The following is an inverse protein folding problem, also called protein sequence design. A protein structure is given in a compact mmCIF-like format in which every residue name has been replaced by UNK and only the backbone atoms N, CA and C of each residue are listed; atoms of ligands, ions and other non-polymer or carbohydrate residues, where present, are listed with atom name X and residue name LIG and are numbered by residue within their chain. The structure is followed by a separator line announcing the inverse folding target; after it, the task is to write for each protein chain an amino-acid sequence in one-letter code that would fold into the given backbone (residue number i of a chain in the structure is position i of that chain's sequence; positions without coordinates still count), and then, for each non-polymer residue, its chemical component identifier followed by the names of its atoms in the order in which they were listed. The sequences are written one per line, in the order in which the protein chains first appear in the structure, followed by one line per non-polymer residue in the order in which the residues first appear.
data_IF_470144243089
#
_entry.id   IF_470144243089
#
_cell.length_a   1.000
_cell.length_b   1.000
_cell.length_c   1.000
_cell.angle_alpha   90.00
_cell.angle_beta   90.00
_cell.angle_gamma   90.00
#
_symmetry.space_group_name_H-M   'P 1'
#
loop_
_entity.id
_entity.type
_entity.pdbx_description
1 polymer ?
#
# COMPACT_ATOMS: atom_id res chain seq x y z
N UNK A 1 -27.11 -35.18 -32.66
CA UNK A 1 -26.87 -35.13 -30.81
C UNK A 1 -25.34 -33.90 -30.89
N UNK A 2 -24.94 -34.42 -31.20
CA UNK A 2 -23.25 -33.20 -31.18
C UNK A 2 -23.76 -32.00 -31.36
N UNK A 3 -24.53 -31.68 -32.84
CA UNK A 3 -25.28 -30.16 -33.07
C UNK A 3 -26.02 -29.85 -32.27
N UNK A 4 -26.96 -30.52 -31.68
CA UNK A 4 -27.90 -30.36 -30.84
C UNK A 4 -26.99 -29.54 -29.26
N UNK A 5 -26.09 -30.47 -28.84
CA UNK A 5 -24.96 -30.07 -27.81
C UNK A 5 -24.46 -29.15 -27.73
N UNK A 6 -23.87 -28.76 -28.55
CA UNK A 6 -23.08 -26.85 -29.14
C UNK A 6 -24.05 -25.87 -29.23
N UNK A 7 -25.59 -26.53 -30.01
CA UNK A 7 -26.05 -24.86 -29.80
C UNK A 7 -26.43 -24.83 -28.05
N UNK A 8 -26.34 -25.56 -27.72
CA UNK A 8 -27.28 -25.83 -25.95
C UNK A 8 -25.84 -24.80 -25.18
N UNK A 9 -24.69 -25.45 -25.25
CA UNK A 9 -23.59 -25.29 -24.91
C UNK A 9 -23.46 -23.54 -24.93
N UNK A 10 -23.53 -23.18 -26.24
CA UNK A 10 -23.13 -21.68 -26.58
C UNK A 10 -24.41 -21.13 -26.40
N UNK A 11 -25.31 -21.44 -26.29
CA UNK A 11 -26.64 -20.42 -25.23
C UNK A 11 -26.51 -20.19 -24.07
N UNK A 12 -26.00 -21.26 -22.97
CA UNK A 12 -25.54 -21.22 -22.02
C UNK A 12 -24.33 -20.36 -21.64
N UNK A 13 -23.25 -21.05 -22.23
CA UNK A 13 -21.91 -20.25 -21.85
C UNK A 13 -22.57 -18.96 -22.04
N UNK A 14 -23.10 -18.00 -23.15
CA UNK A 14 -23.42 -16.77 -23.28
C UNK A 14 -24.55 -16.35 -22.35
N UNK A 15 -25.11 -16.93 -21.97
CA UNK A 15 -26.15 -16.50 -20.48
C UNK A 15 -25.43 -16.43 -19.21
N UNK A 16 -24.76 -17.77 -19.19
CA UNK A 16 -23.80 -17.56 -17.74
C UNK A 16 -22.42 -15.74 -18.35
N UNK A 17 -22.38 -15.73 -18.98
CA UNK A 17 -21.22 -14.72 -19.22
C UNK A 17 -22.24 -13.60 -18.71
N UNK A 18 -23.13 -13.18 -19.45
CA UNK A 18 -23.91 -11.96 -19.23
C UNK A 18 -24.75 -11.75 -18.33
N UNK A 19 -24.77 -12.55 -17.60
CA UNK A 19 -25.54 -12.78 -16.01
C UNK A 19 -24.15 -12.45 -15.62
N UNK A 20 -23.26 -13.71 -15.17
CA UNK A 20 -21.63 -13.66 -14.32
C UNK A 20 -21.18 -11.89 -14.44
N UNK A 21 -21.34 -11.23 -15.33
CA UNK A 21 -20.46 -10.18 -15.66
C UNK A 21 -21.68 -9.05 -14.92
N UNK A 22 -23.38 -8.84 -15.27
CA UNK A 22 -24.47 -8.13 -14.50
C UNK A 22 -24.06 -8.26 -13.12
N UNK A 23 -23.84 -9.62 -12.10
CA UNK A 23 -23.68 -9.40 -11.23
C UNK A 23 -22.65 -9.62 -10.27
N UNK A 24 -21.18 -9.41 -11.27
CA UNK A 24 -19.84 -9.44 -10.58
C UNK A 24 -19.67 -11.22 -10.21
N UNK A 25 -20.44 -11.80 -10.77
CA UNK A 25 -19.82 -13.24 -10.50
C UNK A 25 -18.54 -13.83 -10.77
N UNK A 26 -17.82 -13.71 -10.26
CA UNK A 26 -16.19 -14.77 -10.95
C UNK A 26 -16.67 -16.34 -11.17
N UNK A 27 -17.77 -16.76 -10.35
CA UNK A 27 -17.70 -18.20 -10.46
C UNK A 27 -18.79 -18.66 -11.54
N UNK A 28 -20.10 -17.91 -11.64
CA UNK A 28 -20.86 -17.68 -13.32
C UNK A 28 -19.93 -17.25 -14.62
N UNK A 29 -19.14 -16.47 -14.31
CA UNK A 29 -18.40 -16.44 -15.26
C UNK A 29 -16.76 -17.17 -15.77
N UNK A 30 -16.10 -17.95 -14.59
CA UNK A 30 -15.81 -19.16 -14.67
C UNK A 30 -16.32 -20.32 -14.98
N UNK A 31 -17.79 -20.75 -15.07
CA UNK A 31 -18.63 -21.83 -15.49
C UNK A 31 -18.84 -21.39 -16.98
N UNK A 32 -19.15 -19.63 -17.23
CA UNK A 32 -19.27 -19.57 -18.82
C UNK A 32 -17.95 -20.04 -19.58
N UNK A 33 -16.95 -20.04 -18.97
CA UNK A 33 -15.56 -20.34 -19.95
C UNK A 33 -15.28 -21.97 -19.68
N UNK A 34 -15.65 -22.39 -19.01
CA UNK A 34 -15.58 -23.83 -18.90
C UNK A 34 -17.28 -24.57 -20.19
N UNK A 35 -18.18 -23.57 -19.96
CA UNK A 35 -19.04 -23.85 -21.19
C UNK A 35 -18.74 -23.96 -22.40
N UNK A 36 -17.60 -22.85 -22.45
CA UNK A 36 -16.74 -22.93 -23.59
C UNK A 36 -15.90 -23.57 -24.35
N UNK A 37 -15.06 -24.34 -23.28
CA UNK A 37 -14.22 -25.54 -23.42
C UNK A 37 -14.80 -26.55 -24.30
N UNK A 38 -15.93 -26.80 -23.68
CA UNK A 38 -17.37 -28.21 -23.62
C UNK A 38 -17.34 -27.58 -25.48
N UNK A 39 -17.94 -26.60 -25.66
CA UNK A 39 -18.83 -26.27 -27.30
C UNK A 39 -17.24 -26.11 -28.19
N UNK A 40 -16.01 -26.30 -27.64
CA UNK A 40 -14.97 -26.66 -28.37
C UNK A 40 -14.46 -28.10 -28.71
N UNK A 41 -14.67 -28.73 -27.59
CA UNK A 41 -14.01 -30.22 -27.94
C UNK A 41 -15.38 -31.18 -28.56
N UNK A 42 -16.88 -30.58 -27.79
CA UNK A 42 -17.86 -30.99 -29.23
C UNK A 42 -17.63 -30.81 -30.52
N UNK A 43 -17.33 -29.67 -30.91
CA UNK A 43 -16.42 -28.83 -31.95
C UNK A 43 -15.92 -30.39 -32.91
N UNK A 44 -14.57 -30.33 -32.08
CA UNK A 44 -13.56 -31.44 -32.50
C UNK A 44 -14.21 -32.89 -32.62
N UNK A 45 -15.41 -33.16 -32.09
CA UNK A 45 -15.85 -34.46 -32.06
C UNK A 45 -16.95 -34.24 -33.02
N UNK A 46 -17.78 -33.34 -33.19
CA UNK A 46 -18.54 -33.49 -34.78
C UNK A 46 -17.59 -33.19 -36.04
N UNK A 47 -16.41 -32.95 -35.81
CA UNK A 47 -15.24 -32.64 -37.01
C UNK A 47 -14.83 -34.14 -37.61
N UNK A 48 -14.36 -34.66 -36.16
CA UNK A 48 -14.31 -36.34 -36.78
C UNK A 48 -15.19 -37.68 -36.64
N UNK A 49 -16.51 -36.80 -36.61
CA UNK A 49 -17.67 -37.62 -37.19
C UNK A 49 -17.47 -36.98 -38.70
N UNK A 50 -17.92 -36.07 -38.93
CA UNK A 50 -18.04 -36.06 -40.36
C UNK A 50 -16.64 -36.55 -41.37
N UNK A 51 -15.51 -36.97 -40.61
CA UNK A 51 -13.96 -37.10 -41.30
C UNK A 51 -14.23 -38.61 -41.27
N UNK A 52 -14.91 -39.22 -40.37
CA UNK A 52 -15.29 -40.85 -40.79
C UNK A 52 -16.04 -41.40 -41.34
N UNK A 53 -17.23 -40.21 -41.64
CA UNK A 53 -18.29 -40.06 -42.47
C UNK A 53 -17.79 -40.65 -44.39
N UNK A 54 -16.98 -39.62 -44.65
CA UNK A 54 -16.03 -39.25 -45.51
C UNK A 54 -15.09 -40.80 -45.77
N UNK A 55 -15.51 -41.89 -45.09
CA UNK A 55 -14.60 -42.98 -44.88
C UNK A 55 -12.66 -42.82 -45.24
N UNK A 56 -12.43 -41.73 -44.96
CA UNK A 56 -11.26 -41.72 -43.92
C UNK A 56 -10.44 -42.73 -43.53
N UNK A 57 -9.71 -43.60 -43.90
CA UNK A 57 -8.80 -44.61 -43.00
C UNK A 57 -8.42 -43.85 -41.52
N UNK A 58 -8.05 -44.43 -40.65
CA UNK A 58 -7.42 -44.04 -39.40
C UNK A 58 -7.95 -43.21 -39.04
N UNK A 59 -8.75 -41.99 -39.68
CA UNK A 59 -9.04 -40.61 -38.55
C UNK A 59 -9.72 -40.73 -37.69
N UNK A 60 -10.68 -41.43 -37.74
CA UNK A 60 -11.33 -41.48 -35.99
C UNK A 60 -10.68 -42.02 -34.96
N UNK A 61 -9.63 -43.06 -35.20
CA UNK A 61 -8.73 -43.22 -34.40
C UNK A 61 -7.86 -42.11 -33.42
N UNK A 62 -7.45 -41.59 -34.68
CA UNK A 62 -6.51 -40.41 -34.28
C UNK A 62 -7.22 -39.05 -33.41
N UNK A 63 -8.20 -38.84 -34.19
CA UNK A 63 -8.93 -37.53 -33.30
C UNK A 63 -9.13 -38.47 -31.80
N UNK A 64 -9.72 -39.54 -31.57
CA UNK A 64 -10.04 -39.99 -30.59
C UNK A 64 -8.48 -39.79 -29.30
N UNK A 65 -7.91 -40.09 -29.69
CA UNK A 65 -6.57 -40.37 -29.00
C UNK A 65 -5.97 -38.39 -28.90
N UNK A 66 -6.49 -37.82 -29.64
CA UNK A 66 -6.33 -36.49 -29.74
C UNK A 66 -7.07 -35.78 -28.88
N UNK A 67 -8.15 -36.38 -28.89
CA UNK A 67 -9.29 -35.80 -27.55
C UNK A 67 -9.11 -36.08 -26.08
N UNK A 68 -8.74 -37.61 -26.17
CA UNK A 68 -8.01 -37.73 -25.10
C UNK A 68 -6.82 -37.10 -24.28
N UNK A 69 -6.16 -37.37 -24.63
CA UNK A 69 -4.66 -36.12 -24.65
C UNK A 69 -5.25 -34.64 -24.27
N UNK A 70 -6.43 -33.96 -25.00
CA UNK A 70 -6.52 -32.98 -24.49
C UNK A 70 -7.72 -32.67 -23.05
N UNK A 71 -8.04 -33.65 -23.12
CA UNK A 71 -9.23 -34.06 -21.39
C UNK A 71 -8.12 -34.25 -20.54
N UNK A 72 -7.18 -35.17 -20.76
CA UNK A 72 -6.20 -35.55 -19.77
C UNK A 72 -5.05 -34.45 -19.57
N UNK A 73 -4.74 -33.41 -19.92
CA UNK A 73 -3.91 -32.36 -19.49
C UNK A 73 -4.97 -30.98 -19.17
N UNK A 74 -6.35 -31.10 -19.25
CA UNK A 74 -7.21 -30.13 -18.67
C UNK A 74 -6.90 -31.03 -17.28
N UNK A 75 -7.77 -32.09 -17.04
CA UNK A 75 -7.86 -32.77 -16.21
C UNK A 75 -6.31 -32.38 -15.08
N UNK A 76 -5.19 -32.40 -15.39
CA UNK A 76 -4.17 -32.85 -14.85
C UNK A 76 -3.38 -31.14 -14.17
N UNK A 77 -4.36 -30.18 -14.88
CA UNK A 77 -4.38 -28.77 -14.68
C UNK A 77 -5.28 -28.32 -13.96
N UNK A 78 -6.55 -28.86 -14.09
CA UNK A 78 -7.30 -28.67 -13.06
C UNK A 78 -6.94 -29.14 -11.60
N UNK A 79 -6.48 -30.47 -11.48
CA UNK A 79 -6.11 -30.96 -10.10
C UNK A 79 -4.73 -30.49 -9.56
N UNK A 80 -4.33 -29.42 -10.32
CA UNK A 80 -2.71 -29.08 -9.72
C UNK A 80 -3.37 -27.39 -9.41
N UNK A 81 -4.39 -26.43 -9.58
CA UNK A 81 -4.74 -25.81 -9.53
C UNK A 81 -5.55 -26.01 -8.04
N UNK A 82 -6.24 -27.12 -8.24
CA UNK A 82 -7.10 -26.97 -6.90
C UNK A 82 -6.61 -27.43 -5.53
N UNK A 83 -4.82 -28.47 -6.30
CA UNK A 83 -3.77 -28.65 -5.17
C UNK A 83 -3.06 -27.39 -4.23
N UNK A 84 -3.02 -26.35 -5.42
CA UNK A 84 -2.54 -25.20 -4.95
C UNK A 84 -3.67 -24.64 -4.10
N UNK A 85 -4.54 -24.13 -4.61
CA UNK A 85 -5.73 -23.69 -3.80
C UNK A 85 -5.70 -24.41 -2.40
N UNK A 86 -5.76 -25.35 -2.05
CA UNK A 86 -5.99 -26.08 -0.74
C UNK A 86 -4.60 -25.57 -0.09
N UNK A 87 -3.37 -25.58 -0.77
CA UNK A 87 -2.68 -25.50 0.01
C UNK A 87 -2.09 -23.66 0.63
N UNK A 88 -3.03 -23.21 0.15
CA UNK A 88 -3.17 -21.55 0.41
C UNK A 88 -1.81 -20.93 -0.37
N UNK A 89 -1.65 -21.80 -1.36
CA UNK A 89 -0.55 -20.87 -2.59
C UNK A 89 -0.58 -19.71 -3.21
N UNK A 90 0.23 -18.69 -2.97
CA UNK A 90 -0.13 -17.82 -3.82
C UNK A 90 -0.33 -17.63 -5.38
N UNK A 91 -1.51 -17.48 -5.99
CA UNK A 91 -1.84 -17.82 -7.26
C UNK A 91 -1.86 -16.50 -8.17
N UNK A 92 -1.36 -15.03 -7.38
CA UNK A 92 -1.36 -13.75 -7.76
C UNK A 92 -0.08 -13.03 -7.06
N UNK A 93 0.90 -13.32 -7.69
CA UNK A 93 2.05 -12.80 -7.22
C UNK A 93 1.94 -11.35 -8.02
N UNK A 94 1.09 -10.75 -8.85
CA UNK A 94 1.22 -9.36 -9.23
C UNK A 94 0.23 -8.72 -8.83
N UNK A 95 -0.65 -8.79 -8.15
CA UNK A 95 -1.41 -8.54 -7.36
C UNK A 95 -0.67 -8.16 -5.78
N UNK A 96 0.00 -9.13 -5.20
CA UNK A 96 0.93 -9.07 -4.05
C UNK A 96 1.69 -7.93 -4.28
N UNK A 97 2.63 -7.99 -5.29
CA UNK A 97 3.31 -7.16 -5.57
C UNK A 97 2.87 -5.49 -5.56
N UNK A 98 1.77 -5.62 -6.72
CA UNK A 98 1.35 -4.17 -6.49
C UNK A 98 0.26 -3.29 -5.06
N UNK A 99 -0.27 -4.67 -4.42
CA UNK A 99 -0.38 -4.04 -2.67
C UNK A 99 0.70 -3.95 -1.90
N UNK A 100 2.32 -4.87 -1.63
CA UNK A 100 3.11 -4.45 -1.35
C UNK A 100 3.83 -2.99 -1.79
N UNK A 101 3.62 -2.05 -2.92
CA UNK A 101 4.15 -1.20 -3.20
C UNK A 101 3.19 0.24 -2.71
N UNK A 102 1.74 -0.30 -2.77
CA UNK A 102 1.09 0.89 -2.33
C UNK A 102 0.85 1.03 -0.91
N UNK A 103 0.89 -0.13 -0.03
CA UNK A 103 1.04 0.42 0.81
C UNK A 103 2.52 1.00 1.53
N UNK A 104 3.69 0.36 0.76
CA UNK A 104 4.80 0.91 1.40
C UNK A 104 5.11 2.91 1.30
N UNK A 105 3.73 3.36 0.26
CA UNK A 105 3.74 4.40 -0.25
C UNK A 105 2.97 5.50 1.08
N UNK A 106 1.96 4.77 1.79
CA UNK A 106 1.13 5.46 3.04
C UNK A 106 2.17 5.56 4.13
N UNK A 107 2.06 7.26 4.46
CA UNK A 107 3.06 7.84 5.22
C UNK A 107 3.13 7.06 6.41
N UNK A 108 4.06 7.14 7.48
CA UNK A 108 4.13 6.02 8.82
C UNK A 108 4.01 4.32 8.28
N UNK A 109 3.98 4.60 7.51
CA UNK A 109 4.87 2.63 6.79
C UNK A 109 6.33 3.14 6.91
N UNK A 110 6.56 2.22 7.77
CA UNK A 110 8.62 1.83 7.61
C UNK A 110 8.82 1.10 6.57
N UNK A 111 7.75 -0.11 6.45
CA UNK A 111 7.56 -1.31 6.03
C UNK A 111 7.01 -2.31 5.42
N UNK A 112 6.74 -2.69 4.67
CA UNK A 112 5.52 -3.98 4.42
C UNK A 112 6.19 -5.34 4.82
N UNK A 113 5.72 -6.12 5.74
CA UNK A 113 6.16 -7.52 5.95
C UNK A 113 5.63 -8.51 4.83
N UNK A 114 5.26 -9.46 5.39
CA UNK A 114 4.58 -10.65 4.09
C UNK A 114 3.20 -10.51 4.02
N UNK A 115 2.79 -10.29 2.55
CA UNK A 115 1.37 -10.20 2.03
C UNK A 115 1.14 -11.61 1.65
N UNK A 116 -0.25 -11.66 2.39
CA UNK A 116 -0.62 -12.86 1.87
C UNK A 116 -2.35 -13.24 1.65
N UNK A 117 -2.30 -13.46 0.37
CA UNK A 117 -3.70 -12.95 -0.28
C UNK A 117 -4.08 -14.92 -0.27
N UNK A 118 -5.21 -14.70 0.22
CA UNK A 118 -6.37 -16.16 0.30
C UNK A 118 -7.50 -15.55 0.02
N UNK A 119 -7.78 -17.10 -0.87
CA UNK A 119 -9.03 -17.13 -1.94
C UNK A 119 -10.01 -17.72 -1.42
N UNK A 120 -11.07 -16.85 -0.77
CA UNK A 120 -12.45 -18.09 -0.59
C UNK A 120 -13.65 -17.84 -1.12
N UNK A 121 -13.32 -19.14 -2.63
CA UNK A 121 -14.67 -18.44 -3.86
C UNK A 121 -14.40 -17.45 -4.14
N UNK A 122 -15.00 -16.50 -4.59
CA UNK A 122 -14.87 -15.15 -5.64
C UNK A 122 -14.41 -14.42 -5.25
N UNK A 123 -13.71 -14.36 -3.81
CA UNK A 123 -13.56 -12.98 -2.78
C UNK A 123 -11.95 -13.19 -2.46
N UNK A 124 -11.01 -12.36 -2.57
CA UNK A 124 -9.75 -12.46 -1.73
C UNK A 124 -9.65 -11.77 -0.54
N UNK A 125 -9.44 -12.27 0.57
CA UNK A 125 -8.54 -11.68 2.05
C UNK A 125 -7.60 -11.63 2.04
N UNK A 126 -7.18 -10.35 2.68
CA UNK A 126 -5.49 -10.04 2.44
C UNK A 126 -4.88 -9.90 3.96
N UNK A 127 -3.78 -10.36 3.88
CA UNK A 127 -3.40 -10.87 5.25
C UNK A 127 -1.80 -10.30 5.30
N UNK A 128 -1.70 -8.74 5.86
CA UNK A 128 -0.54 -8.19 5.63
C UNK A 128 -0.10 -7.28 6.90
N UNK A 129 1.29 -7.80 7.23
CA UNK A 129 1.94 -6.96 8.31
C UNK A 129 2.48 -5.82 7.71
N UNK A 130 2.87 -4.63 8.76
CA UNK A 130 2.75 -3.34 8.39
C UNK A 130 4.46 -2.66 9.38
N UNK A 131 5.21 -2.53 9.03
CA UNK A 131 6.36 -2.11 10.49
C UNK A 131 6.04 -0.18 10.57
N UNK A 132 6.15 0.20 11.55
CA UNK A 132 5.96 1.50 12.13
C UNK A 132 7.40 2.05 13.10
N UNK A 133 7.15 2.89 13.35
CA UNK A 133 8.39 3.32 14.21
C UNK A 133 7.87 2.90 15.64
N UNK A 134 9.10 2.94 16.13
CA UNK A 134 8.79 1.64 17.70
C UNK A 134 8.24 3.35 18.81
N UNK A 135 8.46 4.63 18.25
CA UNK A 135 7.65 5.62 18.73
C UNK A 135 6.39 5.87 18.90
N UNK A 136 5.91 4.87 18.08
CA UNK A 136 4.13 5.08 17.64
C UNK A 136 3.49 4.73 18.80
N UNK A 137 2.33 5.73 19.48
CA UNK A 137 1.55 5.35 20.11
C UNK A 137 0.65 3.80 19.74
N UNK A 138 0.08 3.29 20.81
CA UNK A 138 -0.98 2.53 19.88
C UNK A 138 -2.15 2.76 19.77
N UNK A 139 -2.68 3.96 19.55
CA UNK A 139 -3.92 4.67 19.48
C UNK A 139 -3.68 4.85 17.60
N UNK A 140 -2.25 5.45 17.30
CA UNK A 140 -2.33 6.21 16.29
C UNK A 140 -1.20 5.03 15.23
N UNK A 141 -0.77 3.68 16.14
CA UNK A 141 -0.75 2.46 14.78
C UNK A 141 -2.03 1.68 14.92
N UNK A 142 -2.93 2.06 15.18
CA UNK A 142 -4.43 1.57 15.14
C UNK A 142 -5.00 2.21 14.06
N UNK A 143 -4.86 3.65 13.76
CA UNK A 143 -5.54 4.69 13.09
C UNK A 143 -4.57 4.17 12.05
N UNK A 144 -3.24 3.99 11.66
CA UNK A 144 -2.85 3.70 10.71
C UNK A 144 -3.08 2.56 10.03
N UNK A 145 -3.16 1.24 11.13
CA UNK A 145 -3.59 0.39 10.32
C UNK A 145 -5.22 0.11 9.48
N UNK A 146 -6.12 1.16 10.51
CA UNK A 146 -7.24 1.62 9.48
C UNK A 146 -7.17 1.93 8.37
N UNK A 147 -6.48 3.04 8.21
CA UNK A 147 -5.85 3.97 6.97
C UNK A 147 -5.24 3.17 5.82
N UNK A 148 -4.72 2.21 6.25
CA UNK A 148 -4.19 1.02 5.10
C UNK A 148 -5.17 0.19 4.56
N UNK A 149 -6.05 -0.52 5.68
CA UNK A 149 -7.46 -1.13 5.23
C UNK A 149 -8.08 -0.66 3.78
N UNK A 150 -8.84 0.68 4.31
CA UNK A 150 -9.86 1.84 3.93
C UNK A 150 -8.58 1.95 2.54
N UNK A 151 -7.24 2.16 2.48
CA UNK A 151 -6.88 2.31 1.15
C UNK A 151 -6.77 0.86 0.28
N UNK A 152 -6.77 -0.53 0.97
CA UNK A 152 -6.67 -1.94 -0.04
C UNK A 152 -8.41 -1.81 -0.54
N UNK A 153 -9.30 -1.94 0.67
CA UNK A 153 -10.51 -2.25 0.32
C UNK A 153 -10.94 -1.05 -0.66
N UNK A 154 -10.31 -0.14 -0.65
CA UNK A 154 -11.02 0.84 -1.83
C UNK A 154 -10.30 1.19 -3.38
N UNK A 155 -9.57 0.69 -3.08
CA UNK A 155 -8.11 0.73 -4.35
C UNK A 155 -8.62 -0.85 -5.45
N UNK A 156 -8.93 -1.78 -4.45
CA UNK A 156 -9.04 -3.48 -5.02
C UNK A 156 -10.42 -3.49 -4.80
N UNK A 157 -11.08 -3.77 -5.83
CA UNK A 157 -13.05 -4.34 -5.95
C UNK A 157 -12.91 -5.38 -5.49
N UNK A 158 -11.75 -6.15 -5.48
CA UNK A 158 -12.13 -7.74 -5.61
C UNK A 158 -11.62 -8.40 -4.21
N UNK A 159 -11.25 -7.46 -3.39
CA UNK A 159 -10.64 -7.46 -1.46
C UNK A 159 -12.03 -7.13 -1.02
N UNK A 160 -12.39 -8.33 -0.25
CA UNK A 160 -13.56 -8.48 1.08
C UNK A 160 -13.13 -7.99 1.99
N UNK A 161 -12.02 -8.41 2.63
CA UNK A 161 -11.27 -8.01 3.99
C UNK A 161 -10.12 -8.27 3.98
N UNK A 162 -10.01 -7.23 4.65
CA UNK A 162 -7.74 -6.78 5.55
C UNK A 162 -7.91 -7.16 6.64
N UNK A 163 -6.56 -7.89 6.90
CA UNK A 163 -6.13 -8.04 8.53
C UNK A 163 -4.54 -7.69 8.43
N UNK A 164 -4.74 -6.81 9.35
CA UNK A 164 -3.26 -5.53 9.42
C UNK A 164 -2.95 -5.87 10.39
N UNK A 165 -1.79 -6.47 10.54
CA UNK A 165 -0.88 -7.16 11.77
C UNK A 165 0.56 -6.16 11.96
N UNK A 166 0.16 -5.04 12.92
CA UNK A 166 0.93 -3.82 12.90
C UNK A 166 2.20 -4.54 13.99
N UNK A 167 3.98 -4.42 13.58
CA UNK A 167 4.61 -4.32 14.33
C UNK A 167 5.66 -3.14 14.23
N UNK A 168 6.66 -2.68 15.41
CA UNK A 168 7.50 -2.31 15.30
C UNK A 168 8.28 -2.70 14.05
N UNK A 169 8.95 -1.35 13.60
CA UNK A 169 10.29 -1.32 12.76
C UNK A 169 11.57 -2.20 13.31
N UNK A 170 12.31 -2.93 13.21
CA UNK A 170 13.38 -3.21 13.81
C UNK A 170 14.93 -2.27 13.54
N UNK A 171 14.16 -1.46 12.68
CA UNK A 171 15.31 -0.62 12.40
C UNK A 171 15.11 0.47 13.92
N UNK A 172 16.23 0.75 14.66
CA UNK A 172 16.31 1.42 16.24
C UNK A 172 16.64 3.19 15.42
N UNK A 173 15.98 3.37 14.98
CA UNK A 173 16.22 4.94 14.66
C UNK A 173 15.06 5.47 14.66
N UNK A 174 14.81 6.38 15.30
CA UNK A 174 13.50 7.47 14.78
C UNK A 174 14.15 8.92 13.78
N UNK A 175 13.35 8.98 12.88
CA UNK A 175 13.38 10.60 11.88
C UNK A 175 13.08 11.47 12.36
N UNK A 176 13.73 12.39 12.96
CA UNK A 176 13.34 13.88 13.69
C UNK A 176 14.00 14.50 12.68
N UNK A 177 12.91 15.87 12.20
CA UNK A 177 13.58 17.15 11.81
C UNK A 177 13.41 18.59 13.07
N UNK A 178 14.20 19.38 13.08
CA UNK A 178 14.72 20.71 13.59
C UNK A 178 14.90 21.55 12.83
N UNK A 179 14.13 23.06 12.65
CA UNK A 179 14.28 24.04 11.81
C UNK A 179 15.41 24.80 12.83
N UNK A 180 16.38 24.85 12.18
CA UNK A 180 17.87 25.84 12.54
C UNK A 180 17.74 27.30 11.76
N UNK A 181 18.54 28.08 12.59
CA UNK A 181 19.05 29.13 11.79
C UNK A 181 20.11 29.25 10.84
N UNK A 182 21.47 28.19 11.51
CA UNK A 182 22.51 28.02 10.92
C UNK A 182 22.74 26.74 10.26
N UNK A 183 24.12 26.16 9.39
CA UNK A 183 24.43 24.85 9.35
C UNK A 183 25.97 24.65 9.87
N UNK A 184 25.78 24.21 11.07
CA UNK A 184 27.04 23.69 12.12
C UNK A 184 27.03 22.81 12.09
N UNK A 185 26.47 21.53 11.66
CA UNK A 185 26.48 20.07 12.67
C UNK A 185 25.20 20.14 13.92
N UNK A 186 25.86 19.24 14.72
CA UNK A 186 24.93 19.20 16.01
C UNK A 186 25.14 20.59 16.71
N UNK A 187 25.81 21.31 16.35
CA UNK A 187 26.03 22.94 17.23
C UNK A 187 25.17 23.95 16.69
N UNK A 188 24.25 23.81 15.65
CA UNK A 188 23.01 24.52 14.94
C UNK A 188 22.09 24.81 15.67
N UNK A 189 21.89 26.45 15.51
CA UNK A 189 21.06 27.10 16.53
C UNK A 189 19.64 26.96 15.75
N UNK A 190 18.73 26.87 17.05
CA UNK A 190 17.06 25.96 16.62
C UNK A 190 16.49 27.19 16.43
N UNK A 191 15.64 27.67 15.26
CA UNK A 191 15.06 28.62 14.60
C UNK A 191 13.49 28.22 15.38
N UNK A 192 13.13 29.39 16.16
CA UNK A 192 11.61 29.60 16.73
C UNK A 192 10.37 29.77 16.32
N UNK A 193 10.71 29.42 14.67
CA UNK A 193 9.33 28.75 13.84
C UNK A 193 9.56 28.30 13.10
N UNK A 194 8.58 26.68 12.75
CA UNK A 194 8.83 26.12 11.91
C UNK A 194 9.27 26.32 10.46
N UNK A 195 7.47 26.92 9.74
CA UNK A 195 8.14 27.13 8.59
C UNK A 195 8.88 28.73 7.90
N UNK A 196 9.37 29.41 8.95
CA UNK A 196 10.37 30.54 8.76
C UNK A 196 11.59 30.06 8.80
N UNK A 197 11.76 29.00 9.26
CA UNK A 197 13.26 28.84 9.50
C UNK A 197 14.32 28.46 7.97
N UNK A 198 15.35 29.20 7.83
CA UNK A 198 15.86 29.18 6.78
C UNK A 198 16.26 27.77 6.35
N UNK A 199 17.05 26.93 7.25
CA UNK A 199 17.27 25.47 7.45
C UNK A 199 16.54 24.80 7.91
N UNK A 200 16.34 23.05 7.53
CA UNK A 200 15.86 22.34 8.71
C UNK A 200 17.39 21.23 8.74
N UNK A 201 17.51 20.79 9.51
CA UNK A 201 18.34 19.46 9.90
C UNK A 201 17.76 18.03 10.14
N UNK A 202 17.73 17.02 9.40
CA UNK A 202 17.00 15.91 9.32
C UNK A 202 18.06 14.79 10.02
N UNK A 203 17.89 14.01 11.06
CA UNK A 203 18.36 13.44 12.00
C UNK A 203 17.70 12.01 12.16
N UNK A 204 18.73 10.97 12.30
CA UNK A 204 18.28 9.45 12.74
C UNK A 204 18.72 9.64 13.93
N UNK A 205 18.10 9.47 15.12
CA UNK A 205 18.22 9.37 16.26
C UNK A 205 18.12 7.90 16.86
N UNK A 206 19.07 6.98 16.53
CA UNK A 206 19.66 5.62 17.14
C UNK A 206 19.55 5.59 18.80
N UNK A 207 19.51 4.60 19.67
CA UNK A 207 19.55 4.07 21.26
C UNK A 207 21.01 4.85 21.61
N UNK A 208 21.92 4.80 20.83
CA UNK A 208 23.65 5.39 21.19
C UNK A 208 23.71 5.98 20.46
N UNK A 209 23.50 6.56 19.34
CA UNK A 209 23.95 7.33 18.20
C UNK A 209 23.26 8.42 17.57
N UNK A 210 23.46 9.34 17.33
CA UNK A 210 22.97 10.36 16.29
C UNK A 210 23.46 10.96 15.03
N UNK A 211 22.56 10.39 14.05
CA UNK A 211 23.34 11.08 12.50
C UNK A 211 23.01 11.91 11.89
N UNK A 212 23.60 13.02 11.39
CA UNK A 212 22.86 13.54 10.36
C UNK A 212 22.74 13.60 8.95
N UNK A 213 21.26 13.35 8.71
CA UNK A 213 21.27 12.68 7.08
C UNK A 213 21.15 13.39 6.19
N UNK A 214 20.60 14.76 6.44
CA UNK A 214 20.63 16.11 5.37
C UNK A 214 20.12 17.34 6.02
N UNK A 215 20.60 18.40 5.79
CA UNK A 215 20.14 20.12 5.51
C UNK A 215 19.43 20.12 4.39
N UNK A 216 17.97 20.45 4.76
CA UNK A 216 17.41 20.97 3.98
C UNK A 216 17.16 22.39 3.81
N UNK A 217 17.60 22.87 2.36
CA UNK A 217 17.44 24.86 2.54
C UNK A 217 15.83 24.82 2.90
N UNK A 218 15.63 26.20 3.30
CA UNK A 218 13.99 26.37 2.76
C UNK A 218 13.84 27.24 1.48
N UNK A 219 13.42 27.07 0.47
CA UNK A 219 13.44 27.83 -0.71
C UNK A 219 11.49 28.46 -0.94
N UNK A 220 11.49 28.24 0.20
CA UNK A 220 9.90 28.92 0.21
C UNK A 220 9.91 30.15 1.30
N UNK A 221 10.79 30.81 1.41
CA UNK A 221 11.20 31.78 2.39
C UNK A 221 10.34 32.88 2.10
N UNK A 222 10.80 33.34 1.11
CA UNK A 222 10.54 34.39 0.67
C UNK A 222 8.73 34.33 0.10
N UNK A 223 8.01 33.20 0.42
CA UNK A 223 6.76 32.81 -0.23
C UNK A 223 5.90 33.80 1.26
N UNK A 224 4.46 34.28 0.69
CA UNK A 224 4.02 34.64 1.74
C UNK A 224 2.81 33.94 2.55
N UNK A 225 2.90 33.25 1.70
CA UNK A 225 0.86 32.45 2.45
C UNK A 225 1.84 30.18 2.35
N UNK A 226 1.29 29.55 4.11
CA UNK A 226 1.23 28.12 3.13
C UNK A 226 2.80 27.49 3.47
N UNK A 227 3.84 28.57 3.71
CA UNK A 227 5.24 27.89 3.74
C UNK A 227 5.80 26.55 4.30
N UNK A 228 5.03 26.39 5.63
CA UNK A 228 5.26 25.61 6.41
C UNK A 228 5.11 24.22 5.63
N UNK A 229 3.18 24.08 5.21
CA UNK A 229 3.03 23.31 3.93
C UNK A 229 3.81 22.88 3.13
N UNK A 230 4.16 23.56 2.41
CA UNK A 230 5.33 23.38 1.12
C UNK A 230 6.50 22.91 2.00
N UNK A 231 7.06 23.08 2.80
CA UNK A 231 8.31 22.61 3.33
C UNK A 231 7.70 21.27 3.91
N UNK A 232 6.71 20.78 4.69
CA UNK A 232 6.45 19.27 4.78
C UNK A 232 5.82 18.56 3.41
N UNK A 233 5.73 18.89 2.55
CA UNK A 233 5.37 18.19 0.99
C UNK A 233 6.60 18.49 1.00
N UNK A 234 8.00 19.14 0.58
CA UNK A 234 9.42 18.97 0.14
C UNK A 234 10.26 17.58 1.22
N UNK A 235 9.34 17.52 2.11
CA UNK A 235 10.86 16.70 3.45
C UNK A 235 10.22 16.02 3.63
N UNK A 236 8.87 14.97 3.51
CA UNK A 236 7.82 14.11 3.50
C UNK A 236 8.82 12.83 2.90
N UNK A 237 9.42 12.77 2.14
CA UNK A 237 10.21 11.34 1.68
C UNK A 237 11.41 11.09 2.73
N UNK A 238 11.18 11.79 3.90
CA UNK A 238 12.39 11.55 4.72
C UNK A 238 11.52 10.46 6.27
N UNK A 239 10.44 10.30 5.60
CA UNK A 239 9.80 9.23 6.60
C UNK A 239 9.57 10.09 8.26
N UNK A 240 9.69 11.23 8.58
CA UNK A 240 9.41 11.85 9.61
C UNK A 240 8.99 11.41 10.48
N UNK A 241 9.33 10.85 11.92
CA UNK A 241 8.57 10.63 13.27
C UNK A 241 8.14 11.46 13.95
N UNK A 242 9.75 12.52 14.25
CA UNK A 242 9.34 13.62 15.22
C UNK A 242 9.77 14.63 14.28
N UNK A 243 9.07 16.29 15.08
CA UNK A 243 9.63 17.39 14.84
C UNK A 243 9.78 17.96 16.00
N UNK A 244 10.96 19.11 16.23
CA UNK A 244 10.79 19.67 17.63
C UNK A 244 10.68 21.46 16.94
N UNK A 245 10.15 21.66 17.28
CA UNK A 245 10.05 23.41 17.17
C UNK A 245 9.76 24.19 18.42
N UNK A 246 9.85 25.44 18.29
CA UNK A 246 8.81 26.50 19.82
C UNK A 246 7.30 26.61 18.89
N UNK A 247 7.55 26.89 17.87
CA UNK A 247 5.88 27.76 17.05
C UNK A 247 5.57 26.56 15.67
N UNK A 248 4.33 26.30 15.51
CA UNK A 248 3.85 25.74 14.35
C UNK A 248 2.59 26.44 14.09
N UNK A 249 2.17 26.76 13.04
CA UNK A 249 0.96 26.85 12.77
C UNK A 249 -0.29 25.88 12.55
N UNK A 250 -1.04 26.15 13.11
CA UNK A 250 -2.45 25.23 12.69
C UNK A 250 -2.44 24.24 11.11
N UNK A 251 -2.17 24.49 10.21
CA UNK A 251 -2.54 23.89 8.87
C UNK A 251 -1.11 22.86 8.82
N UNK A 252 -0.01 23.31 9.46
CA UNK A 252 1.49 22.28 9.19
C UNK A 252 1.49 21.59 10.11
N UNK A 253 0.87 21.86 11.67
CA UNK A 253 0.41 21.02 12.89
C UNK A 253 -0.64 19.76 12.25
N UNK A 254 -1.45 20.01 12.27
CA UNK A 254 -2.99 18.86 11.60
C UNK A 254 -2.16 18.08 10.38
N UNK A 255 -1.39 18.61 9.14
CA UNK A 255 -0.96 18.31 8.29
C UNK A 255 0.30 16.85 8.88
N UNK A 256 0.94 17.62 9.73
CA UNK A 256 2.37 17.07 10.56
C UNK A 256 1.44 15.67 11.16
N UNK A 257 0.07 15.85 12.01
CA UNK A 257 -0.48 14.78 12.86
C UNK A 257 -1.08 13.91 12.37
N UNK A 258 -1.78 14.07 11.10
CA UNK A 258 -2.27 13.45 10.36
C UNK A 258 -1.63 12.48 9.54
N UNK A 259 0.27 12.63 9.24
CA UNK A 259 0.82 11.97 8.80
C UNK A 259 1.41 11.54 10.13
N UNK A 260 0.98 11.15 11.04
CA UNK A 260 1.20 10.32 12.54
C UNK A 260 3.08 10.99 12.86
N UNK A 261 3.67 11.99 12.80
CA UNK A 261 4.45 12.81 13.09
C UNK A 261 4.47 13.85 14.83
N UNK A 262 4.80 13.43 15.77
CA UNK A 262 4.60 13.92 16.73
C UNK A 262 5.96 14.82 17.26
N UNK A 263 5.48 16.06 17.94
CA UNK A 263 5.49 17.24 17.91
C UNK A 263 6.16 17.47 18.89
N UNK A 264 7.13 17.99 19.53
CA UNK A 264 8.04 18.53 20.48
C UNK A 264 8.43 19.86 20.82
N UNK A 265 7.76 20.30 21.93
CA UNK A 265 8.28 22.00 22.30
C UNK A 265 9.97 22.22 22.41
N UNK A 266 10.57 23.11 21.67
CA UNK A 266 11.85 23.44 21.86
C UNK A 266 11.66 24.75 22.18
N UNK A 267 13.03 25.21 22.99
CA UNK A 267 13.57 26.84 23.16
C UNK A 267 14.10 27.24 21.75
N UNK A 268 14.12 28.56 21.49
CA UNK A 268 14.80 29.02 20.20
C UNK A 268 16.23 28.81 20.84
N UNK A 269 17.51 29.00 19.68
CA UNK A 269 19.00 29.01 20.07
C UNK A 269 19.42 28.75 20.79
N UNK A 270 18.49 27.29 21.18
CA UNK A 270 19.21 25.97 21.85
C UNK A 270 20.23 25.52 20.80
N UNK A 271 21.19 24.56 21.04
CA UNK A 271 21.96 23.73 19.89
C UNK A 271 20.96 22.73 19.67
N UNK A 272 20.99 21.70 18.68
CA UNK A 272 20.60 20.38 17.94
C UNK A 272 20.88 19.21 19.24
N UNK A 273 22.88 19.49 19.46
CA UNK A 273 22.81 18.75 20.54
C UNK A 273 22.10 18.93 21.45
N UNK A 274 21.99 20.02 22.44
CA UNK A 274 21.00 19.58 23.93
C UNK A 274 19.62 19.31 23.64
N UNK A 275 19.27 19.76 22.29
CA UNK A 275 17.64 19.51 22.49
C UNK A 275 17.63 18.01 22.25
N UNK A 276 18.47 17.15 21.13
CA UNK A 276 18.52 15.37 21.75
C UNK A 276 18.78 15.04 22.72
N UNK A 277 20.00 15.46 23.90
CA UNK A 277 20.36 14.94 25.02
C UNK A 277 19.04 15.00 25.92
N UNK A 278 18.00 16.51 25.93
CA UNK A 278 16.85 16.94 26.32
C UNK A 278 15.86 15.68 26.18
N UNK A 279 15.78 15.36 24.85
CA UNK A 279 14.85 14.38 24.61
C UNK A 279 14.61 12.97 24.76
N UNK A 280 15.98 12.51 24.91
CA UNK A 280 16.61 11.35 25.48
C UNK A 280 16.37 11.28 27.16
N UNK A 281 16.42 12.04 27.72
CA UNK A 281 16.02 12.58 29.19
C UNK A 281 14.49 12.56 29.56
N UNK A 282 13.51 12.79 28.74
CA UNK A 282 12.25 13.06 28.91
C UNK A 282 11.89 14.26 28.99
N UNK A 283 12.63 15.17 28.94
CA UNK A 283 12.56 16.41 29.89
C UNK A 283 11.73 17.26 28.47
N UNK A 284 11.29 16.91 27.87
CA UNK A 284 10.72 17.81 26.66
C UNK A 284 9.49 17.47 26.89
N UNK A 285 8.64 18.60 26.25
CA UNK A 285 6.44 18.39 26.66
C UNK A 285 6.48 18.27 25.17
N UNK A 286 5.98 17.42 24.85
CA UNK A 286 5.27 17.05 23.58
C UNK A 286 3.75 18.26 23.37
N UNK A 287 3.94 19.11 21.87
CA UNK A 287 3.11 19.94 21.50
C UNK A 287 1.50 18.80 21.25
N UNK A 288 0.42 19.10 21.88
CA UNK A 288 -0.60 18.82 21.77
C UNK A 288 -1.79 19.82 20.89
N UNK A 289 -1.71 20.95 20.52
CA UNK A 289 -2.05 21.83 19.84
C UNK A 289 -1.38 22.79 19.31
N UNK A 290 -1.89 23.21 18.29
CA UNK A 290 -1.08 24.43 17.52
C UNK A 290 -0.62 25.65 17.94
N UNK A 291 0.55 26.26 18.27
CA UNK A 291 0.86 27.28 18.57
C UNK A 291 0.31 28.98 18.52
N UNK A 292 0.10 29.22 17.09
CA UNK A 292 -1.00 30.16 16.64
C UNK A 292 -1.92 29.63 15.34
N UNK A 293 -3.23 30.49 15.70
CA UNK A 293 -4.33 30.60 14.26
C UNK A 293 -3.56 30.99 13.31
N UNK A 294 -4.65 30.85 12.10
CA UNK A 294 -4.07 31.15 10.76
C UNK A 294 -3.97 32.74 10.46
N UNK A 295 -4.59 33.33 11.28
CA UNK A 295 -5.01 34.63 11.20
C UNK A 295 -3.31 35.39 12.05
N UNK A 296 -2.86 34.71 12.64
CA UNK A 296 -1.57 35.61 13.09
C UNK A 296 -0.47 34.59 12.30
N UNK A 297 -0.86 34.11 11.42
CA UNK A 297 0.17 33.80 10.58
C UNK A 297 0.46 34.53 9.41
N UNK A 298 -0.83 35.34 9.11
CA UNK A 298 -1.09 35.97 8.38
C UNK A 298 -0.36 37.59 8.34
N UNK A 299 -0.72 38.15 9.58
CA UNK A 299 -0.41 38.76 10.16
C UNK A 299 1.62 39.43 10.29
N UNK A 300 2.33 37.92 10.43
CA UNK A 300 3.72 37.95 10.27
C UNK A 300 4.43 38.33 9.31
N UNK A 301 3.32 37.91 8.02
CA UNK A 301 4.03 37.99 6.44
C UNK A 301 3.62 39.49 6.12
N UNK A 302 3.10 40.66 6.64
CA UNK A 302 3.19 41.90 6.40
C UNK A 302 4.13 42.88 7.05
N UNK A 303 4.56 42.47 7.84
CA UNK A 303 5.60 43.04 8.95
C UNK A 303 7.17 42.76 7.71
#
# INVERSE_FOLDING_TARGET
VSILSIITAFVLARKEKDVGKSINSQSLIANASESFLDIFTSLVVLVGILLAYLQIPYVEGSIIILISLLIFKLGLKNVWTSLLVLLDANLDAELQSDIEQDINRIYGVKGVGNVMIRQAGPFKMVECKILTSPSLSLYKAHALADKVEDYITNDFKHIESVFIHVEPSKENFVSAIIPVQDINGMDSKVHGHFGRAPYFVILKIADENVEIEDFYYNEFLGEKKHVGVKVIKAVIWHKLDLLFTSRIGEISFHMLRDNFVDIYKTDEGLSVENIIKKYRNQEIEQITEPTHCIEESQSSAKA
#
